data_IF_301891680797
#
_entry.id   IF_301891680797
#
_cell.length_a   1.000
_cell.length_b   1.000
_cell.length_c   1.000
_cell.angle_alpha   90.00
_cell.angle_beta   90.00
_cell.angle_gamma   90.00
#
_symmetry.space_group_name_H-M   'P 1'
#
loop_
_entity.id
_entity.type
_entity.pdbx_description
1 polymer ?
#
# COMPACT_ATOMS: atom_id res chain seq x y z
N UNK A 1 16.34 22.39 -43.11
CA UNK A 1 15.70 21.01 -42.23
C UNK A 1 15.09 21.12 -40.94
N UNK A 2 13.95 21.10 -40.22
CA UNK A 2 13.59 21.50 -39.51
C UNK A 2 13.54 20.30 -38.17
N UNK A 3 14.66 20.82 -37.28
CA UNK A 3 14.19 19.82 -36.39
C UNK A 3 12.51 19.49 -34.95
N UNK A 4 11.86 18.55 -35.39
CA UNK A 4 10.77 18.78 -34.55
C UNK A 4 11.33 18.71 -32.78
N UNK A 5 11.18 19.82 -32.47
CA UNK A 5 10.98 19.81 -30.88
C UNK A 5 9.38 19.32 -30.47
N UNK A 6 8.95 18.09 -29.44
CA UNK A 6 7.79 17.56 -29.19
C UNK A 6 8.14 16.86 -27.90
N UNK A 7 9.05 17.10 -27.02
CA UNK A 7 9.14 16.50 -25.55
C UNK A 7 8.41 17.05 -24.54
N UNK A 8 7.13 16.76 -25.57
CA UNK A 8 5.63 17.20 -24.04
C UNK A 8 5.91 16.45 -22.77
N UNK A 9 6.38 17.18 -21.74
CA UNK A 9 6.25 16.33 -20.05
C UNK A 9 5.53 15.90 -20.09
N UNK A 10 5.32 14.37 -19.59
CA UNK A 10 4.33 13.77 -19.18
C UNK A 10 4.19 13.46 -17.70
N UNK A 11 4.80 14.59 -17.06
CA UNK A 11 4.82 14.36 -15.35
C UNK A 11 4.78 15.83 -14.83
N UNK A 12 3.74 16.49 -15.00
CA UNK A 12 3.57 17.74 -15.03
C UNK A 12 2.14 17.60 -13.71
N UNK A 13 2.59 16.21 -13.06
CA UNK A 13 1.75 16.09 -11.32
C UNK A 13 1.99 17.87 -11.06
N UNK A 14 0.79 18.37 -11.16
CA UNK A 14 0.94 19.52 -9.83
C UNK A 14 0.69 19.70 -8.84
N UNK A 15 2.33 19.37 -7.85
CA UNK A 15 2.55 19.27 -6.47
C UNK A 15 1.88 20.45 -5.93
N UNK A 16 1.18 21.32 -5.41
CA UNK A 16 0.98 22.22 -5.10
C UNK A 16 2.10 22.12 -3.51
N UNK A 17 2.69 23.04 -3.25
CA UNK A 17 3.72 22.81 -2.35
C UNK A 17 3.15 23.22 -0.97
N UNK A 18 3.74 22.85 0.21
CA UNK A 18 2.93 22.90 1.42
C UNK A 18 2.30 24.43 1.95
N UNK A 19 1.28 24.00 2.61
CA UNK A 19 1.42 25.02 3.71
C UNK A 19 1.98 24.36 5.06
N UNK A 20 2.84 24.88 6.09
CA UNK A 20 3.69 24.85 7.39
C UNK A 20 3.07 23.69 7.89
N UNK A 21 3.57 22.55 8.05
CA UNK A 21 2.99 21.24 9.43
C UNK A 21 3.47 21.80 10.28
N UNK A 22 2.73 23.27 11.28
CA UNK A 22 2.67 23.73 12.68
C UNK A 22 1.66 21.82 13.30
N UNK A 23 2.57 21.44 14.29
CA UNK A 23 1.79 20.37 14.65
C UNK A 23 0.48 21.28 15.32
N UNK A 24 -0.33 21.15 15.02
CA UNK A 24 -1.93 20.96 15.50
C UNK A 24 -2.04 20.18 17.19
N UNK A 25 -2.19 20.52 17.72
CA UNK A 25 -2.27 19.85 19.33
C UNK A 25 -3.63 19.08 19.11
N UNK A 26 -3.38 17.87 18.20
CA UNK A 26 -5.06 17.31 17.75
C UNK A 26 -5.52 16.80 19.25
N UNK A 27 -6.29 17.54 19.80
CA UNK A 27 -7.52 16.88 20.46
C UNK A 27 -8.09 15.91 20.20
N UNK A 28 -7.50 14.71 20.67
CA UNK A 28 -8.23 13.31 20.67
C UNK A 28 -9.72 13.07 20.58
N UNK A 29 -10.78 13.97 20.89
CA UNK A 29 -11.74 13.98 21.00
C UNK A 29 -12.91 13.69 20.63
N UNK A 30 -12.58 12.67 19.07
CA UNK A 30 -13.51 12.20 17.77
C UNK A 30 -12.84 10.50 17.32
N UNK A 31 -11.66 10.03 17.61
CA UNK A 31 -12.01 8.47 17.69
C UNK A 31 -13.07 7.91 16.43
N UNK A 32 -12.79 7.56 15.46
CA UNK A 32 -13.89 6.61 15.31
C UNK A 32 -14.17 5.48 15.62
N UNK A 33 -15.23 5.07 16.53
CA UNK A 33 -16.11 3.61 17.52
C UNK A 33 -16.14 2.70 16.14
N UNK A 34 -15.70 1.68 16.23
CA UNK A 34 -16.07 0.48 15.25
C UNK A 34 -16.55 -0.36 15.93
N UNK A 35 -17.89 -0.95 15.79
CA UNK A 35 -18.16 -1.74 16.88
C UNK A 35 -17.95 -3.32 15.99
N UNK A 36 -17.58 -3.73 15.25
CA UNK A 36 -16.71 -4.77 14.20
C UNK A 36 -16.49 -4.78 13.00
N UNK A 37 -14.68 -4.93 13.50
CA UNK A 37 -13.90 -4.44 12.52
C UNK A 37 -13.64 -6.29 11.48
N UNK A 38 -13.94 -6.17 10.60
CA UNK A 38 -13.76 -7.16 9.82
C UNK A 38 -12.39 -7.14 9.12
N UNK A 39 -11.44 -8.11 8.93
CA UNK A 39 -10.12 -8.20 8.09
C UNK A 39 -9.99 -9.27 7.44
N UNK A 40 -10.16 -9.30 6.41
CA UNK A 40 -9.90 -9.83 5.10
C UNK A 40 -8.61 -9.99 4.93
N UNK A 41 -8.13 -11.41 4.96
CA UNK A 41 -6.79 -11.61 5.50
C UNK A 41 -5.66 -10.69 6.48
N UNK A 42 -5.52 -12.36 7.61
CA UNK A 42 -4.60 -11.98 8.52
C UNK A 42 -3.22 -12.52 8.64
N UNK A 43 -3.10 -11.96 7.69
CA UNK A 43 -0.74 -11.76 7.22
C UNK A 43 -0.34 -10.71 8.23
N UNK A 44 1.07 -10.24 7.73
CA UNK A 44 1.56 -9.12 8.75
C UNK A 44 0.37 -7.96 8.49
N UNK A 45 -0.31 -7.26 7.60
CA UNK A 45 -0.89 -6.01 7.53
C UNK A 45 -2.15 -6.03 7.83
N UNK A 46 -2.60 -7.44 7.83
CA UNK A 46 -4.07 -7.38 8.50
C UNK A 46 -4.04 -7.85 10.19
N UNK A 47 -2.92 -8.65 10.44
CA UNK A 47 -2.59 -8.65 12.12
C UNK A 47 -2.61 -7.57 12.45
N UNK A 48 -1.34 -6.59 11.90
CA UNK A 48 -1.26 -5.53 12.28
C UNK A 48 -2.39 -4.61 12.71
N UNK A 49 -3.12 -4.31 11.81
CA UNK A 49 -4.74 -3.88 11.48
C UNK A 49 -5.14 -4.35 13.35
N UNK A 50 -5.36 -5.60 13.21
CA UNK A 50 -6.10 -6.36 14.02
C UNK A 50 -5.83 -5.80 15.57
N UNK A 51 -4.09 -6.22 15.96
CA UNK A 51 -3.60 -6.07 17.62
C UNK A 51 -3.97 -3.89 17.44
N UNK A 52 -3.48 -2.98 16.17
CA UNK A 52 -3.22 -1.56 16.60
C UNK A 52 -4.90 -1.24 17.01
N UNK A 53 -5.82 -1.58 15.92
CA UNK A 53 -7.16 -1.55 16.31
C UNK A 53 -7.54 -1.94 17.96
N UNK A 54 -7.37 -2.89 18.50
CA UNK A 54 -7.49 -3.86 19.39
C UNK A 54 -6.60 -2.78 20.93
N UNK A 55 -5.39 -2.33 20.57
CA UNK A 55 -4.70 -1.42 21.16
C UNK A 55 -5.18 0.06 21.77
N UNK A 56 -5.88 0.60 20.13
CA UNK A 56 -6.26 1.62 20.46
C UNK A 56 -7.47 1.84 21.27
N UNK A 57 -8.48 0.60 21.55
CA UNK A 57 -9.55 0.66 21.42
C UNK A 57 -10.98 0.77 20.74
N UNK A 58 -10.41 1.04 19.49
CA UNK A 58 -11.26 1.82 18.56
C UNK A 58 -12.37 0.61 17.93
N UNK A 59 -12.07 -0.60 17.86
CA UNK A 59 -12.68 -1.82 18.18
C UNK A 59 -12.84 -2.67 19.00
N UNK A 60 -14.48 -2.87 18.99
CA UNK A 60 -14.70 -3.78 20.00
C UNK A 60 -14.68 -5.28 20.26
N UNK A 61 -14.85 -5.60 18.44
CA UNK A 61 -14.83 -6.87 17.83
C UNK A 61 -14.20 -6.79 16.81
N UNK A 62 -13.45 -7.41 16.66
CA UNK A 62 -12.08 -8.21 15.39
C UNK A 62 -12.29 -9.44 15.09
N UNK A 63 -12.80 -9.06 13.96
CA UNK A 63 -13.14 -10.52 12.97
C UNK A 63 -12.40 -10.60 11.64
N UNK A 64 -11.60 -11.73 11.62
CA UNK A 64 -10.87 -11.95 10.62
C UNK A 64 -11.19 -13.41 9.58
N UNK A 65 -11.03 -13.04 8.49
CA UNK A 65 -11.25 -13.74 7.25
C UNK A 65 -10.61 -14.14 6.10
N UNK A 66 -10.14 -15.77 6.72
CA UNK A 66 -9.00 -16.46 5.84
C UNK A 66 -8.79 -17.22 5.64
N UNK A 67 -8.55 -18.18 4.49
CA UNK A 67 -8.47 -19.14 4.41
C UNK A 67 -7.54 -20.76 5.48
N UNK A 68 -6.55 -19.78 5.26
CA UNK A 68 -5.39 -20.44 5.80
C UNK A 68 -4.86 -19.67 7.21
N UNK A 69 -4.60 -18.67 7.13
CA UNK A 69 -4.25 -17.93 8.40
C UNK A 69 -5.33 -17.61 9.56
N UNK A 70 -6.72 -17.40 9.60
CA UNK A 70 -7.46 -17.19 10.58
C UNK A 70 -7.37 -18.01 12.12
N UNK A 71 -7.94 -19.12 11.68
CA UNK A 71 -7.36 -19.97 12.93
C UNK A 71 -5.80 -19.43 13.55
N UNK A 72 -4.74 -18.85 12.83
CA UNK A 72 -3.49 -19.16 13.82
C UNK A 72 -3.86 -17.68 14.63
N UNK A 73 -3.96 -16.54 13.36
CA UNK A 73 -3.96 -15.23 14.16
C UNK A 73 -5.21 -14.76 15.23
N UNK A 74 -6.15 -16.03 15.34
CA UNK A 74 -7.34 -15.91 16.64
C UNK A 74 -6.18 -16.90 17.77
N UNK A 75 -5.54 -17.67 17.40
CA UNK A 75 -4.82 -18.07 18.74
C UNK A 75 -3.97 -17.68 19.20
N UNK A 76 -3.34 -16.59 18.24
CA UNK A 76 -2.50 -15.43 18.95
C UNK A 76 -2.97 -14.53 19.64
N UNK A 77 -4.26 -14.28 19.64
CA UNK A 77 -5.11 -13.25 20.63
C UNK A 77 -5.29 -11.82 19.40
N UNK A 78 -4.99 -12.11 18.20
CA UNK A 78 -4.89 -10.78 17.30
C UNK A 78 -6.63 -10.44 16.76
N UNK A 79 -7.53 -11.57 16.60
CA UNK A 79 -8.79 -11.37 16.13
C UNK A 79 -9.89 -12.17 17.39
N UNK A 80 -10.79 -11.78 17.39
CA UNK A 80 -11.87 -12.32 18.64
C UNK A 80 -12.70 -13.65 17.51
N UNK A 81 -13.15 -13.73 16.19
CA UNK A 81 -13.55 -14.55 15.38
C UNK A 81 -12.37 -14.64 14.48
N UNK A 82 -12.73 -16.14 13.84
CA UNK A 82 -11.76 -16.74 12.64
C UNK A 82 -12.87 -17.26 11.69
N UNK A 83 -13.19 -17.23 10.28
CA UNK A 83 -13.55 -17.43 9.15
C UNK A 83 -13.07 -17.62 8.39
N UNK A 84 -12.97 -18.99 7.58
CA UNK A 84 -12.22 -18.92 5.84
C UNK A 84 -12.90 -18.46 4.95
N UNK A 85 -14.25 -17.33 4.70
CA UNK A 85 -14.68 -16.96 3.86
C UNK A 85 -15.94 -16.08 4.33
N UNK A 86 -15.87 -15.37 3.15
CA UNK A 86 -17.23 -14.42 3.44
C UNK A 86 -18.61 -15.30 3.53
N UNK A 87 -18.88 -15.90 3.02
CA UNK A 87 -20.35 -16.66 3.23
C UNK A 87 -20.07 -17.33 4.41
N UNK A 88 -19.26 -18.04 5.00
CA UNK A 88 -19.31 -18.50 6.35
C UNK A 88 -19.31 -17.20 7.56
N UNK A 89 -18.85 -16.03 7.13
CA UNK A 89 -19.00 -15.23 8.09
C UNK A 89 -20.07 -14.50 8.22
N UNK A 90 -21.34 -14.47 6.75
CA UNK A 90 -22.13 -14.01 6.97
C UNK A 90 -23.29 -14.96 7.74
N UNK A 91 -23.01 -15.94 7.69
CA UNK A 91 -23.88 -17.37 8.30
C UNK A 91 -24.12 -16.68 10.30
N UNK A 92 -22.93 -16.03 10.75
CA UNK A 92 -22.51 -15.93 12.19
C UNK A 92 -22.82 -14.29 12.18
N UNK A 93 -23.37 -13.49 11.26
CA UNK A 93 -22.86 -12.03 11.37
C UNK A 93 -24.37 -11.86 12.14
N UNK A 94 -24.25 -11.15 13.19
CA UNK A 94 -25.75 -10.65 14.31
C UNK A 94 -26.22 -9.37 12.86
N UNK A 95 -27.58 -9.29 13.35
CA UNK A 95 -28.04 -7.97 12.64
C UNK A 95 -27.13 -6.70 12.93
N UNK A 96 -26.77 -4.98 12.49
CA UNK A 96 -26.14 -4.66 12.69
C UNK A 96 -26.54 -3.27 13.99
N UNK A 97 -28.23 -3.49 13.85
CA UNK A 97 -28.86 -2.36 14.89
C UNK A 97 -28.13 -1.29 14.92
N UNK A 98 -27.87 -0.35 14.01
CA UNK A 98 -27.05 0.44 14.00
C UNK A 98 -25.69 0.77 14.28
N UNK A 99 -24.75 -0.29 14.42
CA UNK A 99 -23.74 -0.86 15.32
C UNK A 99 -22.23 -0.16 13.54
N UNK A 100 -21.43 -0.04 13.66
CA UNK A 100 -20.77 0.50 13.03
C UNK A 100 -20.02 -0.62 12.51
N UNK A 101 -19.91 -1.00 11.47
CA UNK A 101 -19.29 -2.69 10.61
C UNK A 101 -18.57 -1.84 9.60
N UNK A 102 -17.40 -1.89 9.79
CA UNK A 102 -16.28 -2.01 8.72
C UNK A 102 -15.50 -2.96 8.44
N UNK A 103 -15.17 -3.26 7.14
CA UNK A 103 -14.70 -4.06 6.28
C UNK A 103 -13.32 -3.08 5.53
N UNK A 104 -12.52 -3.92 5.91
CA UNK A 104 -10.92 -3.83 5.48
C UNK A 104 -10.32 -4.97 4.86
N UNK A 105 -9.98 -4.71 3.43
CA UNK A 105 -9.15 -5.30 2.61
C UNK A 105 -7.60 -5.72 2.77
N UNK A 106 -7.06 -6.26 3.42
CA UNK A 106 -5.57 -6.61 3.65
C UNK A 106 -5.21 -8.26 3.19
N UNK A 107 -5.22 -8.29 2.23
CA UNK A 107 -5.13 -9.13 1.17
C UNK A 107 -4.24 -8.77 0.19
N UNK A 108 -3.48 -9.57 -0.65
CA UNK A 108 -3.15 -9.06 -1.76
C UNK A 108 -3.80 -8.96 -3.07
N UNK A 109 -3.22 -7.58 -4.00
CA UNK A 109 -4.01 -6.76 -4.99
C UNK A 109 -4.66 -8.34 -5.75
N UNK A 110 -3.90 -9.14 -6.07
CA UNK A 110 -4.60 -10.30 -7.03
C UNK A 110 -5.71 -10.90 -6.13
N UNK A 111 -6.04 -10.64 -5.61
CA UNK A 111 -7.60 -11.09 -4.52
C UNK A 111 -8.53 -10.62 -4.84
N UNK A 112 -8.27 -9.41 -5.08
CA UNK A 112 -9.54 -8.15 -5.76
C UNK A 112 -10.58 -8.22 -6.62
N UNK A 113 -10.00 -9.33 -7.95
CA UNK A 113 -10.85 -9.63 -8.80
C UNK A 113 -11.71 -10.82 -8.41
N UNK A 114 -11.72 -11.33 -7.25
CA UNK A 114 -12.58 -12.29 -6.43
C UNK A 114 -13.49 -11.44 -5.36
N UNK A 115 -12.59 -10.87 -4.78
CA UNK A 115 -13.23 -10.29 -3.36
C UNK A 115 -14.00 -9.40 -3.23
N UNK A 116 -13.51 -8.15 -4.60
CA UNK A 116 -15.09 -7.15 -4.26
C UNK A 116 -16.45 -7.25 -5.17
N UNK A 117 -15.61 -8.47 -6.32
CA UNK A 117 -17.57 -8.97 -6.49
C UNK A 117 -18.32 -9.99 -5.26
N UNK A 118 -17.54 -10.71 -4.61
CA UNK A 118 -18.53 -11.47 -3.21
C UNK A 118 -19.00 -10.13 -2.25
N UNK A 119 -17.97 -9.61 -2.05
CA UNK A 119 -18.61 -8.32 -1.14
C UNK A 119 -19.59 -7.73 -1.81
N UNK A 120 -19.82 -7.58 -2.85
CA UNK A 120 -20.94 -6.94 -3.67
C UNK A 120 -21.93 -7.16 -3.31
N UNK A 121 -22.01 -9.03 -3.99
CA UNK A 121 -23.07 -10.05 -4.00
C UNK A 121 -23.59 -10.16 -2.53
N UNK A 122 -22.80 -10.16 -1.18
CA UNK A 122 -23.30 -10.49 0.05
C UNK A 122 -23.62 -9.27 0.54
N UNK A 123 -24.11 -7.77 0.00
CA UNK A 123 -23.49 -6.22 0.32
C UNK A 123 -24.66 -6.48 1.50
N UNK A 124 -25.50 -7.07 1.16
CA UNK A 124 -27.12 -6.65 2.39
C UNK A 124 -27.11 -7.78 3.73
N UNK A 125 -26.32 -8.84 3.25
CA UNK A 125 -26.50 -9.93 4.51
C UNK A 125 -25.38 -9.16 5.29
N UNK A 126 -24.14 -8.52 5.14
CA UNK A 126 -22.62 -8.10 5.47
C UNK A 126 -23.02 -6.99 6.22
N UNK A 127 -24.29 -6.08 5.40
CA UNK A 127 -24.56 -4.83 6.20
C UNK A 127 -23.66 -3.71 6.80
N UNK A 128 -22.64 -3.60 5.66
CA UNK A 128 -21.49 -2.67 5.87
C UNK A 128 -21.65 -0.96 5.93
N UNK A 129 -20.91 -0.90 7.00
CA UNK A 129 -21.41 0.90 7.14
C UNK A 129 -19.75 1.54 6.49
N UNK A 130 -18.85 0.69 6.16
CA UNK A 130 -17.95 1.81 5.65
C UNK A 130 -16.98 0.62 4.94
N UNK A 131 -16.18 0.30 3.76
CA UNK A 131 -15.28 -0.55 2.76
C UNK A 131 -13.98 0.22 3.06
N UNK A 132 -13.11 0.08 3.39
CA UNK A 132 -11.16 0.24 3.11
C UNK A 132 -10.77 -0.95 2.12
N UNK A 133 -9.14 -0.69 1.77
CA UNK A 133 -8.01 -1.57 1.96
C UNK A 133 -7.03 -1.80 1.94
N UNK A 134 -5.94 -2.11 1.97
CA UNK A 134 -4.81 -2.05 2.16
C UNK A 134 -3.52 -1.69 1.00
N UNK A 135 -4.18 -2.26 -0.17
CA UNK A 135 -3.30 -2.48 -1.52
C UNK A 135 -2.33 -1.59 -2.03
N UNK A 136 -1.34 -2.53 -2.32
CA UNK A 136 -0.12 -1.63 -2.56
C UNK A 136 -0.65 -0.88 -3.73
N UNK A 137 -1.71 -1.15 -4.80
CA UNK A 137 -1.92 -0.30 -6.19
C UNK A 137 -3.12 -0.44 -6.31
N UNK A 138 -3.59 0.61 -6.76
CA UNK A 138 -5.07 0.27 -7.55
C UNK A 138 -6.10 -0.01 -8.31
N UNK A 139 -5.03 0.23 -9.53
CA UNK A 139 -5.26 -0.94 -10.80
C UNK A 139 -6.15 -2.13 -10.53
N UNK A 140 -5.92 -3.24 -9.98
CA UNK A 140 -6.27 -4.09 -9.77
C UNK A 140 -7.97 -3.73 -9.36
N UNK A 141 -8.39 -2.39 -7.85
CA UNK A 141 -9.08 -2.43 -6.83
C UNK A 141 -10.14 -1.88 -8.50
N UNK A 142 -9.51 -0.77 -9.02
CA UNK A 142 -10.45 -0.24 -10.48
C UNK A 142 -11.11 -1.53 -11.13
N UNK A 143 -10.27 -2.44 -12.21
CA UNK A 143 -10.63 -3.10 -12.28
C UNK A 143 -11.56 -3.55 -11.70
N UNK A 144 -11.56 -4.30 -10.54
CA UNK A 144 -12.77 -4.81 -10.06
C UNK A 144 -13.70 -4.44 -9.72
N UNK A 145 -13.87 -2.87 -9.18
CA UNK A 145 -14.70 -2.46 -9.42
C UNK A 145 -16.07 -1.62 -10.96
N UNK A 146 -14.49 -1.78 -11.84
CA UNK A 146 -15.11 -1.24 -12.89
C UNK A 146 -16.07 -2.24 -13.68
N UNK A 147 -15.37 -3.78 -13.18
CA UNK A 147 -16.72 -5.34 -13.85
C UNK A 147 -17.31 -5.21 -13.14
N UNK A 148 -17.91 -4.86 -12.00
CA UNK A 148 -19.46 -5.19 -11.50
C UNK A 148 -20.62 -4.97 -12.51
N UNK A 149 -21.17 -5.57 -12.20
CA UNK A 149 -22.51 -5.39 -12.59
C UNK A 149 -23.59 -3.96 -12.12
N UNK A 150 -24.19 -3.04 -12.53
CA UNK A 150 -24.84 -2.27 -12.57
C UNK A 150 -26.30 -2.33 -11.37
N UNK A 151 -25.75 -2.87 -10.61
CA UNK A 151 -26.74 -3.78 -9.44
C UNK A 151 -27.29 -2.41 -8.09
N UNK A 152 -28.03 -2.21 -7.44
CA UNK A 152 -28.53 -1.25 -6.27
C UNK A 152 -26.95 -1.70 -5.11
N UNK A 153 -27.21 -2.81 -5.00
CA UNK A 153 -26.03 -3.38 -4.07
C UNK A 153 -24.49 -3.17 -4.44
N UNK A 154 -23.88 -3.27 -5.62
CA UNK A 154 -22.98 -2.46 -6.45
C UNK A 154 -22.48 -0.77 -6.32
N UNK A 155 -24.14 -0.29 -6.49
CA UNK A 155 -23.90 1.50 -6.02
C UNK A 155 -23.79 1.35 -4.93
N UNK A 156 -24.92 1.16 -3.94
CA UNK A 156 -24.19 1.03 -2.08
C UNK A 156 -23.25 0.59 -1.97
N UNK A 157 -22.22 0.12 -2.50
CA UNK A 157 -20.92 -0.25 -1.87
C UNK A 157 -19.75 0.42 -2.35
N UNK A 158 -20.35 1.22 -3.02
CA UNK A 158 -19.54 1.97 -4.02
C UNK A 158 -19.40 3.53 -3.16
N UNK A 159 -20.73 3.84 -2.32
CA UNK A 159 -20.39 5.26 -1.82
C UNK A 159 -20.15 5.04 -0.47
N UNK A 160 -19.62 3.76 -0.39
CA UNK A 160 -19.19 3.38 1.19
C UNK A 160 -17.60 2.79 0.65
N UNK A 161 -17.38 2.73 -0.43
CA UNK A 161 -16.04 2.35 -0.28
C UNK A 161 -14.86 3.47 -0.59
N UNK A 162 -13.91 3.67 0.39
CA UNK A 162 -12.98 5.05 0.13
C UNK A 162 -11.85 3.76 0.27
N UNK A 163 -11.08 3.41 -1.12
CA UNK A 163 -9.52 3.02 -1.53
C UNK A 163 -8.63 3.89 -0.01
N UNK A 164 -7.68 2.97 -0.03
CA UNK A 164 -6.59 3.40 1.28
C UNK A 164 -5.37 3.01 1.19
N UNK A 165 -3.87 3.69 1.72
CA UNK A 165 -2.65 2.59 1.25
C UNK A 165 -2.04 3.13 2.31
N UNK A 166 -1.57 2.25 3.69
CA UNK A 166 -0.65 2.67 4.48
C UNK A 166 0.65 2.79 3.92
N UNK A 167 1.71 3.74 4.07
CA UNK A 167 3.26 3.47 3.38
C UNK A 167 3.74 3.14 4.96
N UNK A 168 3.64 1.36 4.86
CA UNK A 168 3.98 1.04 6.21
C UNK A 168 4.10 -0.45 5.73
N UNK A 169 5.05 -1.25 6.43
CA UNK A 169 5.23 -2.62 6.19
C UNK A 169 6.39 -3.07 6.96
N UNK A 170 6.73 -4.39 6.95
CA UNK A 170 8.16 -5.20 7.02
C UNK A 170 8.45 -6.33 6.52
N UNK A 171 9.50 -6.68 6.17
CA UNK A 171 10.28 -7.87 5.06
C UNK A 171 9.51 -9.20 5.55
N UNK A 172 9.23 -9.20 7.32
CA UNK A 172 8.32 -10.57 7.41
C UNK A 172 7.01 -10.54 6.88
N UNK A 173 6.49 -12.00 7.30
CA UNK A 173 5.11 -12.79 6.46
C UNK A 173 4.51 -13.10 7.90
N UNK A 174 3.03 -13.22 7.34
CA UNK A 174 2.51 -14.01 8.25
C UNK A 174 2.09 -13.34 9.47
N UNK A 175 1.18 -13.73 10.79
CA UNK A 175 0.64 -13.25 11.65
C UNK A 175 0.95 -13.11 12.77
N UNK A 176 1.69 -13.82 12.70
CA UNK A 176 3.23 -13.85 14.49
C UNK A 176 4.01 -12.78 13.81
N UNK A 177 4.08 -12.44 12.38
CA UNK A 177 5.09 -11.19 12.51
C UNK A 177 4.09 -9.85 12.50
N UNK A 178 3.13 -9.65 12.81
CA UNK A 178 2.12 -8.62 13.21
C UNK A 178 2.76 -7.29 14.49
N UNK A 179 2.48 -6.17 13.94
CA UNK A 179 2.86 -5.20 14.93
C UNK A 179 1.76 -4.24 15.19
N UNK A 180 1.85 -4.55 16.39
CA UNK A 180 0.50 -3.49 17.13
C UNK A 180 1.13 -1.75 17.11
N UNK A 181 1.67 -1.18 16.73
CA UNK A 181 2.40 -0.08 16.32
C UNK A 181 2.45 0.13 14.89
N UNK A 182 2.39 -0.36 14.17
CA UNK A 182 2.58 -0.56 12.59
C UNK A 182 2.27 0.81 12.04
N UNK A 183 1.09 1.24 12.04
CA UNK A 183 0.74 2.65 11.80
C UNK A 183 0.98 3.75 12.29
N UNK A 184 1.63 3.87 13.84
CA UNK A 184 2.30 4.94 14.42
C UNK A 184 3.54 5.50 13.61
N UNK A 185 2.39 7.32 13.17
CA UNK A 185 3.41 7.57 12.59
C UNK A 185 3.14 7.59 11.26
N UNK A 186 2.84 6.69 10.48
CA UNK A 186 2.84 6.13 8.75
C UNK A 186 1.60 6.95 8.15
N UNK A 187 2.20 7.75 7.05
CA UNK A 187 1.12 8.50 6.28
C UNK A 187 0.57 7.13 5.58
N UNK A 188 -0.95 7.39 5.42
CA UNK A 188 -2.37 6.39 5.25
C UNK A 188 -2.96 7.51 3.92
N UNK A 189 -2.22 6.86 2.27
CA UNK A 189 -2.73 7.21 1.42
C UNK A 189 -4.31 7.13 1.40
N UNK A 190 -5.02 8.30 1.28
CA UNK A 190 -6.22 8.13 1.22
C UNK A 190 -7.12 8.38 -0.23
N UNK A 191 -7.81 7.49 -1.11
CA UNK A 191 -7.74 7.51 -2.27
C UNK A 191 -9.38 7.50 -2.10
N UNK A 192 -10.25 8.67 -1.86
CA UNK A 192 -11.64 8.21 -2.56
C UNK A 192 -12.39 8.18 -4.06
N UNK A 193 -13.29 6.65 -3.95
CA UNK A 193 -13.63 6.68 -5.24
C UNK A 193 -14.55 8.25 -5.50
N UNK A 194 -15.04 8.36 -7.15
CA UNK A 194 -16.25 9.49 -6.99
C UNK A 194 -17.09 9.32 -6.39
N UNK A 195 -17.48 8.11 -6.04
CA UNK A 195 -19.07 7.68 -5.97
C UNK A 195 -19.19 8.10 -3.88
N UNK A 196 -17.37 8.04 -3.52
CA UNK A 196 -17.83 7.51 -2.25
C UNK A 196 -18.28 9.35 -1.74
N UNK A 197 -19.14 8.60 0.04
CA UNK A 197 -20.01 9.52 0.25
C UNK A 197 -18.56 10.58 1.36
N UNK A 198 -18.88 11.83 1.30
CA UNK A 198 -18.14 12.72 2.67
C UNK A 198 -17.60 12.09 3.83
N UNK A 199 -19.26 11.77 4.62
CA UNK A 199 -18.85 11.15 5.50
C UNK A 199 -18.56 9.51 5.94
N UNK A 200 -18.13 8.60 4.41
CA UNK A 200 -17.11 7.81 4.37
C UNK A 200 -15.65 7.81 4.57
N UNK A 201 -15.39 8.91 3.90
CA UNK A 201 -14.42 9.65 3.74
C UNK A 201 -13.68 9.88 5.13
N UNK A 202 -14.34 10.48 5.88
CA UNK A 202 -14.14 11.76 6.87
C UNK A 202 -13.88 9.94 8.25
N UNK A 203 -14.83 8.86 7.89
CA UNK A 203 -14.75 7.88 9.28
C UNK A 203 -13.83 6.94 8.81
N UNK A 204 -12.90 6.90 7.45
CA UNK A 204 -11.43 6.22 7.20
C UNK A 204 -10.54 6.90 7.69
N UNK A 205 -10.35 8.28 7.64
CA UNK A 205 -9.61 8.71 7.88
C UNK A 205 -9.89 9.40 9.40
N UNK A 206 -10.67 8.93 10.24
CA UNK A 206 -10.71 8.98 11.62
C UNK A 206 -10.29 7.30 12.22
N UNK A 207 -10.87 6.50 11.60
CA UNK A 207 -10.45 5.02 11.36
C UNK A 207 -9.02 5.31 11.72
N UNK A 208 -8.18 5.78 10.55
CA UNK A 208 -6.63 5.67 10.19
C UNK A 208 -6.17 6.56 11.12
N UNK A 209 -6.44 7.55 12.04
CA UNK A 209 -5.99 8.60 12.52
C UNK A 209 -6.17 8.14 14.56
N UNK A 210 -7.01 7.12 14.35
CA UNK A 210 -7.18 6.13 15.48
C UNK A 210 -6.12 5.22 15.90
N UNK A 211 -5.45 4.49 15.25
CA UNK A 211 -4.35 3.42 14.67
C UNK A 211 -2.68 4.31 14.53
N UNK A 212 -2.90 5.71 15.39
CA UNK A 212 -1.37 6.65 14.97
C UNK A 212 -1.15 6.91 13.63
N UNK A 213 -1.84 6.53 12.40
CA UNK A 213 -1.90 6.95 11.22
C UNK A 213 -2.19 8.20 10.80
N UNK A 214 -1.43 8.86 9.75
CA UNK A 214 -1.63 9.96 9.48
C UNK A 214 -2.11 10.38 7.73
N UNK A 215 -3.69 10.49 7.75
CA UNK A 215 -4.04 10.22 6.88
C UNK A 215 -3.97 11.47 5.62
N UNK A 216 -3.34 11.21 4.40
CA UNK A 216 -2.79 11.90 3.30
C UNK A 216 -4.17 11.77 1.77
N UNK A 217 -4.43 12.74 1.54
CA UNK A 217 -5.29 12.36 0.25
C UNK A 217 -4.47 12.18 -0.91
N UNK A 218 -5.06 11.68 -2.06
CA UNK A 218 -4.09 11.38 -2.87
C UNK A 218 -5.32 11.00 -3.82
N UNK A 219 -5.08 11.76 -5.20
CA UNK A 219 -6.56 11.18 -6.44
C UNK A 219 -6.58 9.92 -6.70
N UNK A 220 -6.78 9.08 -6.77
CA UNK A 220 -7.08 8.04 -7.08
C UNK A 220 -6.17 7.33 -8.28
N UNK A 221 -6.54 8.10 -9.45
CA UNK A 221 -6.21 8.18 -10.72
C UNK A 221 -3.66 8.42 -10.23
N UNK A 222 -3.81 9.19 -9.59
CA UNK A 222 -2.33 9.65 -9.24
C UNK A 222 -1.39 8.58 -8.36
N UNK A 223 -2.10 7.55 -8.16
CA UNK A 223 -1.31 6.76 -7.00
C UNK A 223 -0.53 5.84 -7.31
N UNK A 224 -0.88 4.81 -8.25
CA UNK A 224 -0.02 3.96 -8.93
C UNK A 224 1.18 4.68 -9.59
N UNK A 225 0.69 6.22 -10.18
CA UNK A 225 1.93 6.83 -10.38
C UNK A 225 3.15 7.16 -9.42
N UNK A 226 2.70 7.85 -8.49
CA UNK A 226 3.40 8.28 -7.32
C UNK A 226 4.32 6.92 -7.07
N UNK A 227 3.11 5.77 -6.93
CA UNK A 227 3.91 4.46 -5.78
C UNK A 227 5.11 3.86 -6.82
N UNK A 228 4.81 4.07 -8.21
CA UNK A 228 5.97 3.37 -8.60
C UNK A 228 7.21 4.28 -8.99
N UNK A 229 7.02 5.46 -8.48
CA UNK A 229 8.34 6.63 -8.39
C UNK A 229 9.29 5.82 -6.88
N UNK A 230 8.03 5.97 -6.04
CA UNK A 230 8.45 6.71 -4.52
C UNK A 230 8.89 4.72 -3.89
N UNK A 231 8.25 3.66 -4.35
CA UNK A 231 8.46 2.29 -3.60
C UNK A 231 8.65 1.41 -4.87
N UNK A 232 8.24 1.21 -6.01
CA UNK A 232 7.89 -0.04 -6.99
C UNK A 232 9.83 0.02 -7.72
N UNK A 233 9.71 1.21 -8.13
CA UNK A 233 11.25 1.08 -8.89
C UNK A 233 12.69 1.23 -7.78
N UNK A 234 12.25 1.60 -6.51
CA UNK A 234 13.34 1.40 -5.43
C UNK A 234 13.32 -0.20 -5.61
N UNK A 235 12.01 -1.11 -5.34
CA UNK A 235 12.44 -2.34 -4.95
C UNK A 235 12.57 -2.84 -6.03
N UNK A 236 12.31 -3.14 -7.17
CA UNK A 236 12.83 -3.46 -8.48
C UNK A 236 14.25 -3.26 -9.01
N UNK A 237 15.20 -2.38 -8.25
CA UNK A 237 16.62 -1.96 -8.73
C UNK A 237 17.00 -2.70 -7.67
N UNK A 238 16.39 -2.60 -6.15
CA UNK A 238 17.01 -3.46 -5.48
C UNK A 238 16.91 -5.36 -5.88
N UNK A 239 15.87 -5.65 -6.40
CA UNK A 239 15.93 -6.55 -6.63
C UNK A 239 17.52 -7.36 -7.65
N UNK A 240 17.23 -6.23 -8.79
CA UNK A 240 18.04 -6.46 -10.01
C UNK A 240 19.70 -6.53 -9.69
N UNK A 241 19.87 -5.62 -8.11
CA UNK A 241 20.93 -5.78 -8.10
C UNK A 241 21.24 -6.69 -7.01
N UNK A 242 20.43 -7.24 -6.19
CA UNK A 242 20.80 -8.45 -5.38
C UNK A 242 20.97 -9.58 -6.05
N UNK A 243 20.00 -9.92 -7.30
CA UNK A 243 20.31 -10.72 -8.17
C UNK A 243 21.45 -10.68 -8.67
N UNK A 244 21.98 -9.56 -9.29
CA UNK A 244 23.25 -9.80 -9.82
C UNK A 244 24.46 -9.88 -9.09
N UNK A 245 24.47 -9.96 -7.69
CA UNK A 245 25.27 -10.00 -6.76
C UNK A 245 25.41 -11.38 -7.05
N UNK A 246 24.20 -12.13 -6.16
CA UNK A 246 23.96 -13.20 -5.78
C UNK A 246 24.39 -14.24 -6.98
N UNK A 247 23.97 -13.71 -8.31
CA UNK A 247 24.49 -14.98 -9.41
C UNK A 247 26.11 -14.80 -10.03
N UNK A 248 26.90 -13.50 -9.70
CA UNK A 248 27.90 -13.35 -9.73
C UNK A 248 29.15 -14.07 -8.93
N UNK A 249 30.50 -13.81 -9.38
CA UNK A 249 31.56 -15.13 -8.94
C UNK A 249 31.92 -14.35 -7.36
N UNK A 250 31.45 -13.02 -7.27
CA UNK A 250 31.99 -12.84 -5.81
C UNK A 250 30.32 -13.02 -4.67
N UNK A 251 29.37 -13.52 -4.98
CA UNK A 251 28.02 -13.52 -4.16
C UNK A 251 28.72 -14.26 -2.93
N UNK A 252 29.35 -14.82 -2.78
CA UNK A 252 29.98 -15.96 -1.65
C UNK A 252 30.94 -15.03 -0.81
N UNK A 253 31.03 -14.01 -1.29
CA UNK A 253 32.41 -13.03 -0.68
C UNK A 253 31.58 -12.11 -0.33
N UNK A 254 30.56 -11.43 -1.12
CA UNK A 254 29.89 -10.01 -1.02
C UNK A 254 29.09 -10.40 0.54
N UNK A 255 28.34 -11.53 1.01
CA UNK A 255 27.76 -12.22 1.29
C UNK A 255 28.53 -12.09 2.71
N UNK A 256 29.93 -12.27 3.08
CA UNK A 256 31.11 -12.51 3.95
C UNK A 256 31.22 -10.87 4.68
N UNK A 257 31.43 -9.94 3.10
CA UNK A 257 32.35 -8.89 3.35
C UNK A 257 31.53 -7.64 3.23
N UNK A 258 29.85 -7.85 3.34
CA UNK A 258 29.30 -6.73 3.03
C UNK A 258 29.33 -5.64 4.38
N UNK A 259 29.61 -4.04 3.58
CA UNK A 259 29.48 -2.77 4.56
C UNK A 259 27.84 -2.33 4.44
N UNK A 260 27.51 -1.19 5.24
CA UNK A 260 26.81 -0.67 5.01
C UNK A 260 25.83 -0.16 3.69
N UNK A 261 26.49 -0.13 2.50
CA UNK A 261 25.87 0.78 1.69
C UNK A 261 25.08 -1.22 0.72
N UNK A 262 26.04 -2.11 0.66
CA UNK A 262 25.42 -3.02 -0.18
C UNK A 262 24.21 -3.49 0.72
N UNK A 263 24.12 -3.55 2.14
CA UNK A 263 23.31 -3.64 3.01
C UNK A 263 22.04 -3.09 3.30
N UNK A 264 22.10 -1.69 2.99
CA UNK A 264 20.77 -0.65 2.61
C UNK A 264 20.44 -0.44 1.54
N UNK A 265 21.36 -1.19 0.29
CA UNK A 265 20.65 -0.86 -0.80
C UNK A 265 20.02 -1.87 -1.29
N UNK A 266 20.11 -3.18 -0.75
CA UNK A 266 19.43 -3.90 -0.98
C UNK A 266 18.51 -4.91 -0.07
N UNK A 267 18.42 -4.17 1.06
CA UNK A 267 17.65 -4.31 2.31
C UNK A 267 16.25 -4.54 1.67
N UNK A 268 15.42 -3.93 0.86
CA UNK A 268 14.07 -4.09 0.32
C UNK A 268 13.78 -5.49 -0.48
N UNK A 269 14.87 -6.51 -1.24
CA UNK A 269 14.77 -6.96 -1.70
C UNK A 269 15.16 -8.71 -0.73
N UNK A 270 15.16 -8.26 0.34
CA UNK A 270 14.54 -9.47 1.35
C UNK A 270 12.99 -9.58 1.63
N UNK A 271 12.10 -8.68 0.71
CA UNK A 271 11.01 -8.90 0.99
C UNK A 271 10.39 -10.28 -0.02
N UNK A 272 9.44 -10.77 0.07
CA UNK A 272 8.86 -11.71 -0.68
C UNK A 272 8.26 -11.56 -2.12
N UNK A 273 8.62 -12.41 -2.81
CA UNK A 273 9.48 -11.93 -4.45
C UNK A 273 7.56 -12.16 -5.17
N UNK A 274 7.20 -13.36 -4.41
CA UNK A 274 6.18 -13.70 -5.40
C UNK A 274 4.74 -12.53 -4.70
N UNK A 275 4.62 -11.53 -3.39
CA UNK A 275 3.56 -10.62 -3.22
C UNK A 275 4.47 -9.47 -4.29
N UNK A 276 5.79 -9.21 -4.80
CA UNK A 276 6.75 -8.30 -5.44
C UNK A 276 6.07 -8.49 -6.84
N UNK A 277 6.11 -9.38 -7.09
CA UNK A 277 5.81 -10.00 -8.31
C UNK A 277 4.53 -9.38 -8.77
N UNK A 278 3.58 -9.58 -7.74
CA UNK A 278 1.95 -9.08 -7.90
C UNK A 278 1.73 -7.95 -8.07
N UNK A 279 2.62 -6.82 -7.36
CA UNK A 279 2.41 -5.52 -7.27
C UNK A 279 3.40 -5.07 -8.75
N UNK A 280 4.13 -5.11 -8.93
CA UNK A 280 5.22 -4.89 -9.92
C UNK A 280 4.31 -5.09 -11.24
N UNK A 281 3.44 -6.20 -11.19
CA UNK A 281 2.86 -6.72 -12.64
C UNK A 281 1.92 -5.39 -12.47
N UNK A 282 0.68 -5.53 -11.11
CA UNK A 282 0.02 -4.70 -11.07
C UNK A 282 -0.06 -3.44 -11.60
N UNK A 283 1.06 -2.99 -11.61
CA UNK A 283 1.61 -1.08 -11.73
C UNK A 283 2.79 -1.44 -13.21
N UNK A 284 2.54 -2.38 -13.82
CA UNK A 284 3.86 -2.26 -15.12
C UNK A 284 3.64 -1.07 -15.77
N UNK A 285 3.02 -0.38 -15.86
CA UNK A 285 2.48 0.51 -16.95
C UNK A 285 3.29 1.84 -16.28
N UNK A 286 3.18 2.29 -15.41
CA UNK A 286 3.75 3.23 -14.47
C UNK A 286 5.57 2.90 -14.55
N UNK A 287 5.74 1.73 -14.17
CA UNK A 287 7.20 1.51 -14.07
C UNK A 287 7.13 1.34 -15.36
N UNK A 288 7.59 0.95 -16.32
CA UNK A 288 7.56 0.49 -18.03
C UNK A 288 7.76 1.89 -18.34
N UNK A 289 7.07 3.37 -18.21
CA UNK A 289 7.31 4.89 -18.27
C UNK A 289 8.17 5.53 -17.81
N UNK A 290 8.25 5.00 -16.48
CA UNK A 290 9.71 5.66 -16.32
C UNK A 290 10.78 5.05 -16.61
N UNK A 291 11.02 3.92 -17.27
CA UNK A 291 12.42 3.28 -17.41
C UNK A 291 13.45 4.02 -18.54
N UNK A 292 12.73 4.91 -19.54
CA UNK A 292 13.21 5.76 -20.51
C UNK A 292 14.24 5.87 -19.77
N UNK A 293 13.64 7.19 -18.94
CA UNK A 293 14.24 8.07 -18.23
C UNK A 293 15.51 7.79 -17.07
N UNK A 294 14.92 6.64 -16.15
CA UNK A 294 16.07 5.39 -15.58
C UNK A 294 17.42 4.68 -16.45
N UNK A 295 17.14 4.68 -18.01
CA UNK A 295 18.07 4.40 -18.74
C UNK A 295 19.36 5.70 -19.51
N UNK A 296 18.61 6.79 -19.19
CA UNK A 296 19.35 7.50 -19.78
C UNK A 296 20.61 7.92 -18.72
N UNK A 297 19.95 7.92 -17.42
CA UNK A 297 20.26 8.35 -15.91
C UNK A 297 21.74 7.27 -15.94
N UNK A 298 21.00 6.40 -15.88
CA UNK A 298 22.42 5.35 -15.69
C UNK A 298 23.73 5.38 -16.70
N UNK A 299 22.95 5.22 -17.86
CA UNK A 299 23.80 5.45 -19.09
C UNK A 299 24.94 6.16 -19.47
N UNK A 300 23.96 7.58 -18.87
CA UNK A 300 25.28 8.85 -18.11
C UNK A 300 26.26 8.30 -17.86
N UNK A 301 26.11 7.34 -16.21
CA UNK A 301 27.24 7.14 -15.37
C UNK A 301 28.46 6.03 -16.46
N UNK A 302 27.65 5.46 -16.91
CA UNK A 302 28.27 4.20 -17.53
C UNK A 302 29.37 5.15 -18.89
N UNK A 303 28.69 5.77 -19.35
CA UNK A 303 29.86 6.21 -20.32
C UNK A 303 30.96 6.86 -19.84
N UNK A 304 30.81 7.63 -18.49
CA UNK A 304 31.49 8.61 -18.05
C UNK A 304 32.70 7.74 -17.42
N UNK A 305 32.30 6.19 -17.06
CA UNK A 305 33.51 5.40 -16.27
C UNK A 305 34.12 4.50 -17.43
N UNK A 306 33.20 4.45 -18.80
CA UNK A 306 33.97 4.06 -19.95
C UNK A 306 34.80 5.20 -20.59
N UNK A 307 34.64 6.46 -20.42
CA UNK A 307 35.55 7.40 -21.12
C UNK A 307 36.81 7.38 -19.73
N UNK A 308 36.73 6.95 -18.59
CA UNK A 308 37.49 7.89 -17.48
C UNK A 308 37.59 9.02 -17.42
N UNK A 309 36.37 9.53 -17.74
CA UNK A 309 36.35 11.12 -17.39
C UNK A 309 35.73 11.65 -15.93
N UNK A 310 36.54 12.28 -15.20
CA UNK A 310 35.96 12.18 -14.01
C UNK A 310 35.22 13.54 -13.92
N UNK A 311 35.12 14.51 -14.49
CA UNK A 311 34.10 15.94 -14.34
C UNK A 311 32.86 15.56 -15.09
N UNK A 312 32.99 14.76 -16.27
CA UNK A 312 31.78 13.67 -16.31
C UNK A 312 30.85 12.73 -15.17
N UNK A 313 31.88 12.38 -14.85
CA UNK A 313 31.21 11.38 -13.77
C UNK A 313 30.60 12.02 -12.50
N UNK A 314 31.16 13.27 -12.14
CA UNK A 314 31.18 14.15 -11.11
C UNK A 314 29.38 15.04 -11.42
N UNK A 315 29.72 15.20 -12.73
CA UNK A 315 28.13 16.03 -13.54
C UNK A 315 27.19 15.18 -13.70
N UNK A 316 27.72 13.67 -13.95
CA UNK A 316 26.37 12.82 -13.82
C UNK A 316 25.49 12.34 -12.77
N UNK A 317 26.31 12.50 -11.17
CA UNK A 317 26.76 11.69 -10.09
C UNK A 317 25.50 13.11 -9.37
N UNK A 318 25.98 14.30 -9.69
CA UNK A 318 25.97 15.70 -8.74
C UNK A 318 23.99 15.36 -8.49
N UNK A 319 23.53 15.52 -9.79
CA UNK A 319 21.99 16.30 -9.67
C UNK A 319 20.93 14.98 -8.81
N UNK A 320 21.84 13.65 -8.45
CA UNK A 320 21.03 12.37 -7.36
C UNK A 320 21.26 12.89 -6.04
N UNK A 321 22.70 13.55 -6.08
CA UNK A 321 23.38 13.85 -4.52
C UNK A 321 22.36 15.28 -4.56
N UNK A 322 22.41 15.88 -5.34
CA UNK A 322 21.43 17.10 -4.47
C UNK A 322 20.06 16.43 -4.43
N UNK A 323 19.51 16.11 -4.84
CA UNK A 323 17.64 15.83 -4.70
C UNK A 323 18.08 14.95 -3.57
N UNK A 324 18.96 14.12 -3.02
CA UNK A 324 18.95 12.85 -2.17
C UNK A 324 19.04 13.92 -0.67
N UNK A 325 19.98 15.02 -0.74
CA UNK A 325 20.05 15.91 0.01
C UNK A 325 19.10 16.51 0.90
N UNK A 326 17.76 16.65 0.42
CA UNK A 326 16.76 17.84 0.14
C UNK A 326 15.57 16.38 1.62
N UNK A 327 15.84 15.10 1.21
CA UNK A 327 14.89 14.36 2.16
C UNK A 327 16.08 13.69 3.46
N UNK A 328 16.91 13.61 3.43
CA UNK A 328 17.67 13.17 4.89
C UNK A 328 17.88 14.52 5.51
#
# INVERSE_FOLDING_TARGET
>A
MACPTGCGSLWALKWRTKPSCEPLALSWRNTMQVDRLIVVGTGLMGGSLAAAAKRSGCAQIVIGVDPDRSREAQSLGLIDGAFQNLSELVDHLPPREGAQRLLVLATPVSRYASLVPAISALWEDLDLTLVTEMGSTKHALIEALSGLPDTPQASAMKLRFVPSHPLAGAETSGPQAAIETLFEGARILVSPLAESLPEAVANVESFWMSLGGIPTPLPLEDHDALLAVVSHLPHLISYALAGTIAQGPLGQAALSLHGGGLRDTTRIAGSSAELWADILLDNREELLALMPQWQITLGGMLRALESCDRALLVDALEPAATWRRQIV
#
